data_IF_667912532571
#
_entry.id   IF_667912532571
#
_cell.length_a   1.000
_cell.length_b   1.000
_cell.length_c   1.000
_cell.angle_alpha   90.00
_cell.angle_beta   90.00
_cell.angle_gamma   90.00
#
_symmetry.space_group_name_H-M   'P 1'
#
loop_
_entity.id
_entity.type
_entity.pdbx_description
1 polymer ?
#
# COMPACT_ATOMS: atom_id res chain seq x y z
N UNK A 1 16.30 21.91 -0.69
CA UNK A 1 15.71 21.10 0.76
C UNK A 1 14.08 20.50 0.42
N UNK A 2 13.86 19.46 -0.31
CA UNK A 2 12.19 19.19 -0.34
C UNK A 2 11.71 19.16 0.84
N UNK A 3 10.87 19.67 1.49
CA UNK A 3 9.99 19.63 2.54
C UNK A 3 9.08 18.70 2.23
N UNK A 4 9.09 17.69 3.31
CA UNK A 4 7.98 16.50 2.97
C UNK A 4 6.66 17.47 3.40
N UNK A 5 5.68 17.54 2.58
CA UNK A 5 4.69 18.05 2.82
C UNK A 5 3.71 16.90 3.18
N UNK A 6 4.17 17.15 5.01
CA UNK A 6 2.97 16.56 6.07
C UNK A 6 1.75 17.59 5.75
N UNK A 7 0.74 16.33 5.21
CA UNK A 7 -0.87 16.57 5.11
C UNK A 7 -1.28 17.27 6.67
N UNK A 8 -0.63 16.49 7.72
CA UNK A 8 -1.13 17.56 8.75
C UNK A 8 -1.39 19.16 8.98
N UNK A 9 -1.08 19.59 8.62
CA UNK A 9 -0.89 21.28 8.59
C UNK A 9 -2.04 21.91 8.48
N UNK A 10 -2.86 21.25 7.78
CA UNK A 10 -4.37 22.17 7.73
C UNK A 10 -5.31 22.61 9.07
N UNK A 11 -5.64 21.47 9.51
CA UNK A 11 -6.21 21.76 10.67
C UNK A 11 -5.40 21.57 11.99
N UNK A 12 -4.41 20.97 12.63
CA UNK A 12 -3.34 21.42 13.39
C UNK A 12 -4.11 20.37 14.15
N UNK A 13 -5.08 19.26 13.90
CA UNK A 13 -5.13 18.22 14.87
C UNK A 13 -5.04 16.73 13.73
N UNK A 14 -3.59 16.46 14.11
CA UNK A 14 -2.94 14.75 13.96
C UNK A 14 -4.04 13.64 13.77
N UNK A 15 -4.41 13.61 12.34
CA UNK A 15 -5.12 12.40 12.16
C UNK A 15 -4.84 11.06 12.48
N UNK A 16 -4.84 10.64 13.86
CA UNK A 16 -4.09 9.36 14.31
C UNK A 16 -4.53 7.80 13.26
N UNK A 17 -5.60 7.96 12.15
CA UNK A 17 -5.93 6.81 11.40
C UNK A 17 -4.98 7.21 9.78
N UNK A 18 -4.86 8.29 9.56
CA UNK A 18 -4.48 8.83 7.92
C UNK A 18 -3.57 8.13 7.48
N UNK A 19 -2.32 8.37 7.94
CA UNK A 19 -1.42 7.53 7.78
C UNK A 19 -1.58 6.19 7.47
N UNK A 20 -2.35 5.38 8.80
CA UNK A 20 -2.49 4.07 8.41
C UNK A 20 -3.32 3.72 7.09
N UNK A 21 -4.29 4.34 7.06
CA UNK A 21 -5.67 4.66 6.09
C UNK A 21 -4.94 4.67 4.90
N UNK A 22 -4.02 5.60 4.77
CA UNK A 22 -2.69 6.32 3.29
C UNK A 22 -2.33 4.67 2.88
N UNK A 23 -1.69 3.86 3.84
CA UNK A 23 -0.90 2.75 4.02
C UNK A 23 -1.65 2.26 3.11
N UNK A 24 -2.96 1.03 4.12
CA UNK A 24 -3.29 0.43 3.53
C UNK A 24 -4.28 0.76 1.93
N UNK A 25 -4.53 1.16 1.82
CA UNK A 25 -4.96 2.47 0.38
C UNK A 25 -3.49 1.87 -0.60
N UNK A 26 -2.89 2.24 -0.37
CA UNK A 26 -1.27 1.86 -1.11
C UNK A 26 -1.13 0.37 -1.05
N UNK A 27 -0.86 -0.13 -0.12
CA UNK A 27 -0.97 -1.59 -0.34
C UNK A 27 -1.77 -2.60 -1.81
N UNK A 28 -3.12 -1.57 -1.57
CA UNK A 28 -4.12 -2.18 -2.20
C UNK A 28 -4.25 -1.81 -3.89
N UNK A 29 -3.76 -0.40 -3.90
CA UNK A 29 -3.42 -0.13 -5.18
C UNK A 29 -2.38 -0.74 -5.65
N UNK A 30 -1.16 -1.25 -5.59
CA UNK A 30 0.19 -1.51 -5.39
C UNK A 30 -0.07 -3.15 -5.97
N UNK A 31 -0.96 -3.69 -5.09
CA UNK A 31 -1.02 -5.27 -5.44
C UNK A 31 -1.63 -5.56 -6.52
N UNK A 32 -2.85 -4.17 -7.01
CA UNK A 32 -3.59 -3.88 -8.42
C UNK A 32 -2.55 -4.18 -9.22
N UNK A 33 -1.70 -3.01 -9.11
CA UNK A 33 -1.28 -2.25 -10.50
C UNK A 33 0.49 -3.56 -10.65
N UNK A 34 0.81 -4.42 -9.71
CA UNK A 34 1.27 -5.49 -10.02
C UNK A 34 0.50 -6.40 -10.81
N UNK A 35 -0.31 -6.66 -10.72
CA UNK A 35 -1.19 -7.98 -11.25
C UNK A 35 -0.95 -7.34 -13.10
N UNK A 36 -1.28 -6.62 -13.63
CA UNK A 36 -0.43 -5.67 -14.63
C UNK A 36 1.42 -6.06 -15.36
N UNK A 37 1.90 -5.36 -14.46
CA UNK A 37 3.14 -5.82 -14.53
C UNK A 37 3.71 -6.86 -14.59
N UNK A 38 3.07 -8.01 -13.74
CA UNK A 38 3.46 -9.36 -13.81
C UNK A 38 3.05 -10.21 -15.31
N UNK A 39 1.99 -10.05 -15.78
CA UNK A 39 1.65 -9.55 -17.29
C UNK A 39 2.18 -9.43 -18.21
N UNK A 40 2.71 -8.05 -18.25
CA UNK A 40 3.76 -7.07 -19.11
C UNK A 40 4.67 -8.22 -19.46
N UNK A 41 5.71 -8.54 -17.55
CA UNK A 41 6.29 -9.23 -17.88
C UNK A 41 6.73 -10.71 -18.90
N UNK A 42 5.79 -11.36 -17.87
CA UNK A 42 5.53 -12.61 -18.96
C UNK A 42 5.33 -12.45 -20.04
N UNK A 43 4.64 -11.34 -20.87
CA UNK A 43 4.15 -11.54 -22.48
C UNK A 43 5.52 -11.15 -22.97
N UNK A 44 6.34 -10.28 -22.34
CA UNK A 44 7.69 -10.16 -22.87
C UNK A 44 8.83 -11.30 -22.32
N UNK A 45 8.59 -12.20 -21.81
CA UNK A 45 9.70 -13.49 -21.77
C UNK A 45 10.49 -12.85 -19.94
N UNK A 46 9.95 -12.41 -19.49
CA UNK A 46 10.84 -11.81 -18.35
C UNK A 46 10.90 -12.30 -17.25
N UNK A 47 11.17 -13.07 -16.74
CA UNK A 47 10.99 -14.27 -15.57
C UNK A 47 11.58 -13.60 -14.80
N UNK A 48 12.44 -13.49 -14.67
CA UNK A 48 12.89 -12.57 -13.52
C UNK A 48 12.11 -11.46 -12.24
N UNK A 49 11.99 -10.51 -13.58
CA UNK A 49 11.07 -9.63 -13.44
C UNK A 49 9.92 -10.03 -12.80
N UNK A 50 9.13 -10.95 -13.57
CA UNK A 50 7.93 -11.79 -13.30
C UNK A 50 7.87 -11.88 -11.67
N UNK A 51 8.70 -12.65 -11.77
CA UNK A 51 8.75 -13.03 -9.76
C UNK A 51 9.35 -12.31 -8.90
N UNK A 52 9.66 -11.24 -9.49
CA UNK A 52 10.46 -10.47 -8.58
C UNK A 52 8.80 -9.37 -8.32
N UNK A 53 8.21 -9.18 -8.91
CA UNK A 53 6.32 -8.33 -8.72
C UNK A 53 5.29 -9.50 -8.23
N UNK A 54 5.78 -10.36 -8.57
CA UNK A 54 4.38 -11.58 -7.68
C UNK A 54 5.07 -11.53 -6.55
N UNK A 55 6.46 -11.41 -6.21
CA UNK A 55 6.71 -11.41 -4.59
C UNK A 55 6.80 -10.35 -3.81
N UNK A 56 6.86 -8.86 -4.65
CA UNK A 56 6.09 -7.72 -4.02
C UNK A 56 4.33 -7.58 -4.12
N UNK A 57 3.66 -8.54 -5.26
CA UNK A 57 2.14 -8.42 -4.90
C UNK A 57 1.73 -8.97 -3.86
N UNK A 58 2.51 -10.24 -3.22
CA UNK A 58 2.14 -10.72 -1.81
C UNK A 58 1.99 -10.45 -0.57
N UNK A 59 3.38 -9.45 -0.91
CA UNK A 59 3.79 -8.73 0.37
C UNK A 59 2.96 -7.68 0.49
N UNK A 60 3.00 -6.52 -0.77
CA UNK A 60 1.29 -6.14 -0.39
C UNK A 60 -0.04 -5.84 -0.44
N UNK A 61 -0.21 -7.22 -0.79
CA UNK A 61 -1.45 -7.98 -0.06
C UNK A 61 -1.72 -8.12 1.37
N UNK A 62 -0.25 -9.13 2.17
CA UNK A 62 0.21 -9.05 3.21
C UNK A 62 0.16 -7.85 3.91
N UNK A 63 0.80 -6.57 3.68
CA UNK A 63 0.91 -5.58 4.25
C UNK A 63 -0.94 -5.14 4.34
N UNK A 64 -1.95 -5.02 3.00
CA UNK A 64 -2.75 -4.34 3.46
C UNK A 64 -3.82 -4.97 4.58
N UNK A 65 -3.99 -6.69 4.93
CA UNK A 65 -4.54 -7.41 5.38
C UNK A 65 -4.39 -6.90 6.55
N UNK A 66 -2.96 -6.47 7.51
CA UNK A 66 -2.45 -6.37 8.44
C UNK A 66 -2.67 -5.02 8.78
N UNK A 67 -3.06 -4.11 7.75
CA UNK A 67 -3.29 -2.86 7.92
C UNK A 67 -4.80 -2.53 8.66
N UNK A 68 -5.86 -3.51 7.44
CA UNK A 68 -6.84 -3.70 8.20
C UNK A 68 -7.36 -3.94 8.94
N UNK A 69 -6.11 -5.03 9.66
CA UNK A 69 -7.01 -5.50 10.44
C UNK A 69 -6.72 -4.65 12.27
N UNK A 70 -5.45 -3.78 11.89
CA UNK A 70 -5.13 -2.76 12.88
C UNK A 70 -6.47 -1.73 12.61
N UNK A 71 -6.48 -1.26 11.73
CA UNK A 71 -7.76 -0.22 11.49
C UNK A 71 -9.03 -0.70 12.20
N UNK A 72 -9.24 -1.30 11.78
CA UNK A 72 -10.65 -2.09 12.14
C UNK A 72 -10.61 -1.96 13.93
N UNK A 73 -9.54 -2.61 14.62
CA UNK A 73 -9.24 -2.43 16.02
C UNK A 73 -9.45 -0.77 16.59
N UNK A 74 -8.90 -0.06 15.61
CA UNK A 74 -8.91 1.15 16.23
C UNK A 74 -10.52 2.37 16.38
N UNK A 75 -11.11 1.49 14.96
CA UNK A 75 -12.17 2.37 14.75
C UNK A 75 -13.38 1.84 15.80
N UNK A 76 -13.29 0.30 16.33
CA UNK A 76 -13.79 -0.28 17.60
C UNK A 76 -13.32 0.31 18.62
N UNK A 77 -12.65 0.79 18.97
CA UNK A 77 -12.22 1.27 20.01
C UNK A 77 -12.24 3.18 20.28
N UNK A 78 -12.11 3.51 19.20
CA UNK A 78 -12.66 5.13 19.43
C UNK A 78 -14.32 5.29 19.05
#
# INVERSE_FOLDING_TARGET
MTSQTETGGVTGTRDKDYNLIWYVESCLDNALRLDTYIQDAERDGDSEVAELFRKAQADSRKGAELGKGLLRSRLEKG
#
